data_IF_221795437534
#
_entry.id   IF_221795437534
#
_cell.length_a   1.000
_cell.length_b   1.000
_cell.length_c   1.000
_cell.angle_alpha   90.00
_cell.angle_beta   90.00
_cell.angle_gamma   90.00
#
_symmetry.space_group_name_H-M   'P 1'
#
loop_
_entity.id
_entity.type
_entity.pdbx_description
1 polymer ?
#
# COMPACT_ATOMS: atom_id res chain seq x y z
N UNK A 1 -14.49 36.81 6.20
CA UNK A 1 -13.43 37.05 6.26
C UNK A 1 -12.41 36.10 6.36
N UNK A 2 -12.27 34.85 5.76
CA UNK A 2 -11.83 33.74 5.70
C UNK A 2 -10.57 33.60 6.57
N UNK A 3 -10.43 32.85 7.66
CA UNK A 3 -9.46 32.75 8.37
C UNK A 3 -9.15 30.81 8.25
N UNK A 4 -7.29 31.08 7.75
CA UNK A 4 -6.85 30.40 7.98
C UNK A 4 -5.69 30.17 6.82
N UNK A 5 -4.74 30.72 7.96
CA UNK A 5 -3.25 30.88 7.05
C UNK A 5 -2.81 29.55 7.84
N UNK A 6 -3.09 27.96 6.99
CA UNK A 6 -2.67 27.08 7.12
C UNK A 6 -0.99 27.36 6.73
N UNK A 7 -0.17 26.58 7.47
CA UNK A 7 1.23 26.52 6.61
C UNK A 7 1.79 25.78 5.96
N UNK A 8 1.75 26.20 4.57
CA UNK A 8 1.97 24.90 4.01
C UNK A 8 3.82 24.71 4.04
N UNK A 9 3.64 23.50 4.97
CA UNK A 9 5.29 23.57 5.05
C UNK A 9 5.96 22.24 4.18
N UNK A 10 5.15 22.05 2.90
CA UNK A 10 5.34 21.07 1.47
C UNK A 10 5.13 21.95 0.92
N UNK A 11 5.70 22.13 -0.87
CA UNK A 11 5.65 22.33 -1.98
C UNK A 11 4.82 21.08 -2.79
N UNK A 12 4.22 21.58 -3.83
CA UNK A 12 2.84 20.35 -4.40
C UNK A 12 3.92 19.54 -4.87
N UNK A 13 5.42 19.70 -4.91
CA UNK A 13 6.13 18.59 -5.67
C UNK A 13 6.52 17.81 -4.52
N UNK A 14 7.14 17.80 -3.67
CA UNK A 14 7.16 17.40 -2.52
C UNK A 14 5.53 16.28 -1.64
N UNK A 15 4.32 16.66 -1.64
CA UNK A 15 3.38 16.22 -1.68
C UNK A 15 3.22 15.16 -2.58
N UNK A 16 2.99 15.74 -3.80
CA UNK A 16 3.42 14.10 -5.01
C UNK A 16 4.37 13.36 -4.55
N UNK A 17 5.75 13.67 -4.48
CA UNK A 17 6.63 12.60 -4.64
C UNK A 17 6.42 11.67 -3.42
N UNK A 18 6.05 12.16 -1.87
CA UNK A 18 5.38 11.65 -1.06
C UNK A 18 4.38 10.30 -0.76
N UNK A 19 2.97 11.01 -1.53
CA UNK A 19 1.80 10.85 -1.05
C UNK A 19 1.60 10.35 -2.72
N UNK A 20 2.35 10.31 -3.81
CA UNK A 20 1.13 9.77 -4.86
C UNK A 20 1.78 8.35 -4.98
N UNK A 21 1.12 7.45 -5.88
CA UNK A 21 1.00 6.02 -5.97
C UNK A 21 2.67 5.84 -6.76
N UNK A 22 3.35 4.66 -6.90
CA UNK A 22 4.75 4.19 -7.45
C UNK A 22 3.83 4.57 -8.97
N UNK A 23 4.56 4.29 -9.82
CA UNK A 23 4.45 4.25 -11.40
C UNK A 23 5.87 3.46 -11.62
N UNK A 24 5.93 2.08 -12.02
CA UNK A 24 7.06 0.97 -11.31
C UNK A 24 7.57 1.07 -12.69
N UNK A 25 8.62 0.98 -13.32
CA UNK A 25 9.30 0.54 -14.64
C UNK A 25 9.57 -0.97 -14.34
N UNK A 26 10.10 -1.84 -15.64
CA UNK A 26 9.85 -3.28 -15.56
C UNK A 26 11.35 -4.45 -14.37
N UNK A 27 12.04 -2.79 -13.99
CA UNK A 27 13.05 -3.62 -13.18
C UNK A 27 12.20 -3.96 -11.89
N UNK A 28 11.50 -2.67 -11.22
CA UNK A 28 11.06 -1.92 -10.04
C UNK A 28 9.51 -2.96 -9.96
N UNK A 29 8.96 -3.48 -11.02
CA UNK A 29 8.23 -4.32 -10.82
C UNK A 29 8.72 -5.80 -10.41
N UNK A 30 9.24 -6.02 -10.94
CA UNK A 30 10.07 -7.32 -10.42
C UNK A 30 11.07 -7.36 -8.88
N UNK A 31 11.43 -6.44 -8.87
CA UNK A 31 11.49 -6.27 -7.45
C UNK A 31 10.59 -6.21 -6.14
N UNK A 32 9.53 -5.20 -6.17
CA UNK A 32 8.72 -5.42 -5.39
C UNK A 32 7.57 -5.81 -5.67
N UNK A 33 6.94 -6.59 -7.06
CA UNK A 33 6.06 -7.88 -6.87
C UNK A 33 6.55 -9.39 -7.12
N UNK A 34 8.12 -9.02 -6.75
CA UNK A 34 8.22 -11.01 -6.39
C UNK A 34 8.03 -11.14 -5.03
N UNK A 35 7.53 -12.53 -4.78
CA UNK A 35 6.90 -12.46 -3.22
C UNK A 35 7.56 -13.37 -2.71
N UNK A 36 8.20 -13.11 -1.68
CA UNK A 36 8.78 -14.26 -0.49
C UNK A 36 7.85 -15.49 0.18
N UNK A 37 8.55 -16.24 0.68
CA UNK A 37 8.02 -17.44 1.13
C UNK A 37 6.56 -17.15 1.83
N UNK A 38 6.96 -16.07 3.04
CA UNK A 38 6.01 -15.63 3.90
C UNK A 38 4.31 -14.97 3.10
N UNK A 39 5.03 -14.03 2.27
CA UNK A 39 3.99 -13.49 1.14
C UNK A 39 3.37 -14.35 0.49
N UNK A 40 3.72 -15.38 -0.06
CA UNK A 40 3.10 -16.30 -1.14
C UNK A 40 2.31 -17.67 0.23
N UNK A 41 2.52 -17.69 0.99
CA UNK A 41 1.64 -17.80 2.27
C UNK A 41 0.52 -16.84 3.23
N UNK A 42 0.59 -16.06 3.02
CA UNK A 42 -0.17 -14.91 3.19
C UNK A 42 -1.44 -14.86 1.87
N UNK A 43 -0.68 -14.99 0.64
CA UNK A 43 -1.74 -15.08 -0.44
C UNK A 43 -2.40 -16.20 -0.79
N UNK A 44 -2.25 -16.88 0.05
CA UNK A 44 -3.25 -18.53 -0.27
C UNK A 44 -4.59 -17.87 0.54
N UNK A 45 -4.83 -17.68 1.40
CA UNK A 45 -5.98 -16.70 2.24
C UNK A 45 -7.27 -16.49 1.30
N UNK A 46 -6.48 -16.15 -0.22
CA UNK A 46 -7.20 -15.56 -0.70
C UNK A 46 -7.24 -16.37 -2.29
N UNK A 47 -8.60 -16.63 -2.42
CA UNK A 47 -9.01 -17.62 -3.66
C UNK A 47 -9.17 -16.91 -5.04
N UNK A 48 -9.52 -15.82 -5.31
CA UNK A 48 -9.81 -15.78 -6.49
C UNK A 48 -8.61 -14.82 -7.07
N UNK A 49 -8.37 -14.94 -8.50
CA UNK A 49 -6.98 -14.43 -8.86
C UNK A 49 -6.78 -13.24 -9.06
N UNK A 50 -8.41 -12.66 -9.26
CA UNK A 50 -8.10 -10.90 -9.10
C UNK A 50 -7.86 -10.75 -8.32
N UNK A 51 -8.44 -11.25 -6.74
CA UNK A 51 -8.12 -10.61 -5.47
C UNK A 51 -6.89 -10.46 -4.94
N UNK A 52 -6.41 -11.59 -5.54
CA UNK A 52 -4.75 -11.99 -5.49
C UNK A 52 -4.16 -10.81 -6.40
N UNK A 53 -4.35 -10.61 -7.08
CA UNK A 53 -3.34 -9.78 -7.89
C UNK A 53 -3.60 -8.64 -7.30
N UNK A 54 -4.68 -8.39 -6.84
CA UNK A 54 -5.08 -7.20 -6.12
C UNK A 54 -4.12 -6.80 -4.60
N UNK A 55 -4.31 -8.14 -4.09
CA UNK A 55 -3.45 -8.26 -2.91
C UNK A 55 -1.69 -7.81 -3.31
N UNK A 56 -1.40 -8.57 -3.87
CA UNK A 56 0.08 -8.59 -4.76
C UNK A 56 0.46 -6.74 -5.19
N UNK A 57 -0.33 -5.83 -5.67
CA UNK A 57 -0.21 -4.79 -6.38
C UNK A 57 -0.12 -3.92 -4.93
N UNK A 58 -0.77 -4.06 -3.82
CA UNK A 58 -1.30 -3.43 -2.34
C UNK A 58 0.26 -3.97 -1.77
N UNK A 59 0.67 -5.08 -1.59
CA UNK A 59 1.73 -5.29 -1.10
C UNK A 59 3.02 -4.79 -1.82
N UNK A 60 3.58 -4.69 -3.61
CA UNK A 60 4.79 -4.49 -3.93
C UNK A 60 4.00 -2.52 -3.98
N UNK A 61 3.17 -1.77 -3.77
CA UNK A 61 3.20 -0.83 -3.27
C UNK A 61 3.56 0.04 -2.16
N UNK A 62 3.02 -1.04 -0.98
CA UNK A 62 3.46 -0.95 0.50
C UNK A 62 5.18 -1.11 0.54
N UNK A 63 5.55 -1.92 -0.55
CA UNK A 63 7.31 -2.46 0.33
C UNK A 63 7.76 -1.27 -0.74
N UNK A 64 7.43 -0.49 -1.39
CA UNK A 64 7.74 0.86 -1.64
C UNK A 64 7.78 1.88 -0.99
N UNK A 65 6.63 2.18 -0.68
CA UNK A 65 6.20 3.45 0.14
C UNK A 65 5.61 3.18 1.47
N UNK A 66 5.76 2.39 2.32
CA UNK A 66 5.11 1.77 3.21
C UNK A 66 3.73 2.24 3.49
N UNK A 67 3.12 2.80 2.47
CA UNK A 67 1.91 3.32 2.10
C UNK A 67 0.95 2.54 1.14
N UNK A 68 -0.65 2.79 1.90
CA UNK A 68 -1.59 2.29 0.70
C UNK A 68 -2.03 3.03 0.20
N UNK A 69 -2.73 2.94 -1.00
CA UNK A 69 -3.30 3.98 -2.80
C UNK A 69 -4.31 3.17 -2.74
N UNK A 70 -4.99 4.04 -3.08
CA UNK A 70 -6.68 4.19 -4.12
C UNK A 70 -6.39 3.93 -5.35
N UNK A 71 -6.84 3.14 -5.51
CA UNK A 71 -6.63 2.17 -7.11
C UNK A 71 -8.10 1.27 -7.41
N UNK A 72 -8.12 0.90 -8.88
CA UNK A 72 -9.07 0.52 -9.57
C UNK A 72 -7.65 -1.07 -10.46
N UNK A 73 -7.95 -2.48 -10.74
CA UNK A 73 -6.94 -2.68 -11.76
C UNK A 73 -6.97 -1.97 -12.99
N UNK A 74 -7.41 -1.18 -13.44
CA UNK A 74 -7.72 -0.48 -14.45
C UNK A 74 -6.87 0.36 -14.60
N UNK A 75 -6.92 1.38 -13.01
CA UNK A 75 -5.51 2.37 -13.53
C UNK A 75 -4.22 1.78 -12.85
N UNK A 76 -4.08 0.73 -12.65
CA UNK A 76 -2.75 -0.01 -12.61
C UNK A 76 -2.85 -1.20 -14.06
N UNK A 77 -3.22 -0.95 -14.91
CA UNK A 77 -3.40 -2.08 -15.74
C UNK A 77 -1.93 -2.89 -16.27
N UNK A 78 -1.36 -1.66 -16.21
CA UNK A 78 0.26 -2.71 -16.60
C UNK A 78 0.76 -2.82 -15.82
N UNK A 79 1.17 -3.35 -14.22
CA UNK A 79 1.42 -3.66 -13.02
C UNK A 79 0.60 -4.65 -13.17
N UNK A 80 -0.72 -4.74 -13.56
CA UNK A 80 -1.51 -5.81 -13.03
C UNK A 80 -1.37 -6.68 -14.26
N UNK A 81 -1.40 -6.54 -14.96
CA UNK A 81 -0.78 -7.40 -16.44
C UNK A 81 0.78 -7.97 -16.11
N UNK A 82 1.62 -7.30 -15.55
CA UNK A 82 3.06 -7.92 -15.03
C UNK A 82 2.74 -8.99 -13.93
N UNK A 83 2.02 -8.89 -13.39
CA UNK A 83 1.70 -9.82 -11.86
C UNK A 83 1.09 -11.58 -12.63
N UNK A 84 0.00 -11.03 -13.54
CA UNK A 84 -0.70 -11.88 -14.00
C UNK A 84 0.20 -12.89 -15.13
N UNK A 85 0.96 -12.20 -15.88
CA UNK A 85 2.19 -12.62 -16.68
C UNK A 85 3.12 -13.73 -15.51
N UNK A 86 3.34 -12.84 -14.74
CA UNK A 86 4.46 -13.42 -13.55
C UNK A 86 3.97 -14.77 -12.90
N UNK A 87 2.77 -15.14 -12.37
CA UNK A 87 1.85 -15.66 -11.72
C UNK A 87 1.18 -16.66 -11.81
N UNK A 88 0.06 -16.80 -13.15
CA UNK A 88 -0.62 -16.67 -13.82
C UNK A 88 -0.93 -16.74 -15.37
N UNK A 89 -0.31 -17.35 -15.91
CA UNK A 89 0.36 -17.64 -17.36
C UNK A 89 -0.28 -18.24 -18.13
N UNK A 90 -1.01 -19.48 -16.96
CA UNK A 90 -1.79 -20.68 -17.59
C UNK A 90 -3.52 -20.37 -16.89
N UNK A 91 -3.50 -19.14 -16.23
CA UNK A 91 -5.25 -19.01 -16.54
C UNK A 91 -6.16 -18.34 -17.50
N UNK A 92 -7.25 -18.61 -17.47
CA UNK A 92 -8.12 -17.52 -18.04
C UNK A 92 -7.77 -16.13 -17.94
N UNK A 93 -8.08 -15.29 -19.10
CA UNK A 93 -7.89 -13.87 -19.57
C UNK A 93 -8.45 -13.14 -18.61
N UNK A 94 -8.14 -12.59 -17.06
CA UNK A 94 -8.05 -12.28 -15.78
C UNK A 94 -8.59 -10.71 -16.04
N UNK A 95 -10.35 -11.01 -16.18
CA UNK A 95 -10.74 -9.01 -16.56
C UNK A 95 -10.50 -8.38 -15.32
N UNK A 96 -9.79 -7.23 -15.36
CA UNK A 96 -9.57 -6.44 -14.26
C UNK A 96 -10.93 -5.12 -14.26
N UNK A 97 -12.12 -5.22 -14.96
CA UNK A 97 -12.97 -4.48 -14.76
C UNK A 97 -13.64 -4.49 -13.86
N UNK A 98 -13.77 -3.70 -13.37
CA UNK A 98 -15.01 -3.94 -11.79
C UNK A 98 -14.05 -3.04 -10.37
N UNK A 99 -14.79 -3.31 -9.62
CA UNK A 99 -14.31 -2.94 -7.52
C UNK A 99 -14.23 -4.16 -6.86
N UNK A 100 -13.01 -4.56 -6.14
CA UNK A 100 -12.71 -5.04 -5.29
C UNK A 100 -13.76 -4.56 -4.01
N UNK A 101 -14.26 -4.88 -3.00
CA UNK A 101 -15.31 -4.84 -2.16
C UNK A 101 -14.49 -4.04 -1.33
N UNK A 102 -14.74 -2.96 -0.76
CA UNK A 102 -13.69 -2.54 0.79
C UNK A 102 -13.61 -3.56 1.98
N UNK A 103 -14.34 -3.75 2.14
CA UNK A 103 -14.57 -5.09 3.34
C UNK A 103 -13.01 -5.82 2.71
N UNK A 104 -13.43 -6.40 1.65
CA UNK A 104 -11.79 -7.01 0.84
C UNK A 104 -10.49 -6.59 0.78
N UNK A 105 -10.70 -5.32 0.79
CA UNK A 105 -9.35 -4.33 0.92
C UNK A 105 -9.04 -4.45 1.84
N UNK A 106 -9.68 -4.11 3.21
CA UNK A 106 -9.65 -3.78 4.35
C UNK A 106 -8.80 -5.21 4.94
N UNK A 107 -9.49 -6.47 4.45
CA UNK A 107 -8.64 -7.82 5.19
C UNK A 107 -7.07 -7.82 4.64
N UNK A 108 -7.21 -7.58 3.06
CA UNK A 108 -5.92 -7.29 2.46
C UNK A 108 -4.63 -6.80 3.15
N UNK A 109 -5.02 -5.84 3.55
CA UNK A 109 -4.46 -4.60 4.13
C UNK A 109 -3.84 -5.07 5.58
N UNK A 110 -4.63 -5.45 6.37
CA UNK A 110 -4.72 -5.71 7.71
C UNK A 110 -3.47 -7.28 7.33
N UNK A 111 -3.86 -7.81 6.44
CA UNK A 111 -2.29 -8.96 6.11
C UNK A 111 -1.24 -8.56 5.84
N UNK A 112 -1.37 -7.39 4.77
CA UNK A 112 -0.09 -6.90 4.62
C UNK A 112 0.94 -6.41 6.00
N UNK A 113 -0.11 -5.42 6.84
CA UNK A 113 0.57 -4.88 8.08
C UNK A 113 1.20 -5.89 8.66
N UNK A 114 0.29 -6.85 8.85
CA UNK A 114 0.80 -7.70 9.87
C UNK A 114 1.73 -8.54 9.30
N UNK A 115 2.26 -8.29 7.79
CA UNK A 115 3.38 -9.29 7.29
C UNK A 115 5.19 -8.45 7.82
N UNK A 116 4.59 -7.32 7.75
CA UNK A 116 6.05 -6.15 8.12
C UNK A 116 5.77 -5.64 9.79
N UNK A 117 4.98 -6.35 10.82
CA UNK A 117 5.10 -5.71 12.29
C UNK A 117 4.14 -4.17 12.15
N UNK A 118 3.20 -3.54 11.06
CA UNK A 118 2.91 -2.67 11.56
C UNK A 118 1.59 -2.90 12.02
N UNK A 119 0.60 -1.75 12.25
CA UNK A 119 -0.95 -2.10 13.06
C UNK A 119 -1.50 -0.79 12.44
N UNK A 120 -2.86 -0.54 12.08
CA UNK A 120 -3.38 0.48 11.61
C UNK A 120 -3.59 1.28 13.48
N UNK A 121 -4.12 2.89 13.05
CA UNK A 121 -3.94 3.62 14.26
C UNK A 121 -5.19 3.02 14.71
N UNK A 122 -5.20 3.09 16.52
CA UNK A 122 -6.22 2.55 17.09
C UNK A 122 -6.11 3.96 17.96
N UNK A 123 -7.03 4.90 18.55
CA UNK A 123 -7.57 5.93 19.48
C UNK A 123 -6.40 5.43 20.94
N UNK A 124 -6.22 4.34 21.24
CA UNK A 124 -5.72 3.81 22.53
C UNK A 124 -4.07 3.43 22.43
N UNK A 125 -3.70 3.59 21.09
CA UNK A 125 -2.33 4.13 20.93
C UNK A 125 -2.16 5.43 21.07
N UNK A 126 -2.61 6.49 21.85
CA UNK A 126 -2.73 8.29 21.58
C UNK A 126 -1.68 8.14 22.71
N UNK A 127 -1.87 7.71 24.17
CA UNK A 127 -1.14 8.17 24.98
C UNK A 127 0.12 7.83 24.98
N UNK A 128 0.54 6.35 24.36
CA UNK A 128 2.10 5.98 23.92
C UNK A 128 2.55 7.05 23.10
N UNK A 129 1.71 7.21 21.83
CA UNK A 129 2.71 8.29 20.90
C UNK A 129 2.91 9.46 21.51
N UNK A 130 2.00 9.95 22.18
CA UNK A 130 2.36 11.27 23.29
C UNK A 130 3.48 11.27 24.20
N UNK A 131 3.70 10.60 24.50
CA UNK A 131 4.57 9.69 25.54
C UNK A 131 5.61 10.26 24.93
N UNK A 132 5.98 9.24 23.63
CA UNK A 132 7.25 9.31 22.93
C UNK A 132 7.46 10.42 22.31
N UNK A 133 6.59 11.61 21.47
CA UNK A 133 6.81 12.50 21.28
C UNK A 133 7.56 13.05 21.97
N UNK A 134 6.77 13.42 23.26
CA UNK A 134 6.87 14.18 24.26
C UNK A 134 8.33 14.17 24.47
N UNK A 135 9.06 12.83 24.16
CA UNK A 135 10.43 12.52 24.87
C UNK A 135 11.27 12.80 23.90
N UNK A 136 11.05 13.36 22.39
CA UNK A 136 11.48 13.36 21.29
C UNK A 136 11.83 14.48 21.67
N UNK A 137 10.76 15.82 21.60
CA UNK A 137 10.99 17.25 22.23
C UNK A 137 11.83 17.56 22.72
N UNK A 138 12.42 17.14 24.16
CA UNK A 138 12.82 16.54 24.75
C UNK A 138 14.74 16.74 24.77
N UNK A 139 14.83 15.81 24.24
CA UNK A 139 16.02 15.27 23.42
C UNK A 139 16.63 16.41 22.50
N UNK A 140 15.57 16.49 21.43
CA UNK A 140 16.12 17.40 20.30
C UNK A 140 14.81 18.89 20.30
N UNK A 141 15.60 19.77 21.11
CA UNK A 141 15.20 20.78 21.48
C UNK A 141 15.06 21.95 20.10
N UNK A 142 14.07 22.19 19.12
CA UNK A 142 14.65 23.41 18.34
C UNK A 142 15.39 24.81 18.58
#
# INVERSE_FOLDING_TARGET
MENTKRLQLLSNTEVEELYSRPEFNAHEQRLYFTLTQSEREALTQFSNTRTRIFFILQLGYFKAKQQFFNFSLEDVSNDAQFIANLYYTNAFPVSFAGRISRDYIRTQRQVILSLFGYCAWMSDLAPEIQSHISNLLRYYPK
#
